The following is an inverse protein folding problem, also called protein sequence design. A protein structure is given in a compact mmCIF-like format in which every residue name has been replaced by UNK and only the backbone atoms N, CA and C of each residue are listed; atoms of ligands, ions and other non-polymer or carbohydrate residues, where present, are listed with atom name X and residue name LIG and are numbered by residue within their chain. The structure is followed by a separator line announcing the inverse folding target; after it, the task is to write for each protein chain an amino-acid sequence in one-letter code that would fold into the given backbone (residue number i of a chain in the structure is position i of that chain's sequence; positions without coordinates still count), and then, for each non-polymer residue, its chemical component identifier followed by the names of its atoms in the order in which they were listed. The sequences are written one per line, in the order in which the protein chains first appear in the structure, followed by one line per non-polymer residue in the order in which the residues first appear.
data_IF_927440988601
#
_entry.id   IF_927440988601
#
_cell.length_a   1.000
_cell.length_b   1.000
_cell.length_c   1.000
_cell.angle_alpha   90.00
_cell.angle_beta   90.00
_cell.angle_gamma   90.00
#
_symmetry.space_group_name_H-M   'P 1'
#
loop_
_entity.id
_entity.type
_entity.pdbx_description
1 polymer ?
#
# COMPACT_ATOMS: atom_id res chain seq x y z
N UNK A 1 79.11 -17.77 -4.24
CA UNK A 1 78.58 -16.73 -4.56
C UNK A 1 77.34 -17.57 -5.49
N UNK A 2 75.98 -16.72 -4.55
CA UNK A 2 75.22 -15.61 -5.17
C UNK A 2 75.26 -15.09 -6.87
N UNK A 3 74.22 -15.74 -7.05
CA UNK A 3 73.08 -14.49 -7.36
C UNK A 3 71.40 -15.12 -8.03
N UNK A 4 70.30 -15.36 -7.02
CA UNK A 4 69.02 -15.11 -7.58
C UNK A 4 69.01 -14.08 -8.59
N UNK A 5 67.61 -14.53 -9.68
CA UNK A 5 66.83 -13.37 -10.22
C UNK A 5 65.95 -14.30 -11.49
N UNK A 6 65.02 -13.68 -11.35
CA UNK A 6 63.58 -13.09 -11.83
C UNK A 6 62.68 -13.90 -11.92
N UNK A 7 61.20 -14.37 -11.54
CA UNK A 7 60.70 -14.77 -11.91
C UNK A 7 59.62 -13.46 -11.93
N UNK A 8 59.30 -12.92 -12.92
CA UNK A 8 58.37 -11.28 -13.06
C UNK A 8 56.67 -12.13 -13.56
N UNK A 9 56.22 -11.77 -12.54
CA UNK A 9 54.70 -12.52 -12.66
C UNK A 9 54.28 -11.22 -13.08
N UNK A 10 53.80 -11.75 -14.76
CA UNK A 10 52.96 -10.49 -14.94
C UNK A 10 51.47 -10.53 -14.29
N UNK A 11 51.04 -9.79 -13.67
CA UNK A 11 49.98 -9.58 -12.89
C UNK A 11 48.67 -8.93 -13.77
N UNK A 12 48.27 -10.22 -14.98
CA UNK A 12 46.83 -9.74 -15.71
C UNK A 12 45.74 -9.77 -14.24
N UNK A 13 45.58 -8.52 -14.39
CA UNK A 13 43.99 -7.55 -13.38
C UNK A 13 43.21 -7.91 -14.79
N UNK A 14 42.55 -9.35 -14.75
CA UNK A 14 41.20 -9.52 -15.51
C UNK A 14 40.43 -8.08 -15.78
N UNK A 15 40.41 -7.24 -17.09
CA UNK A 15 39.09 -6.19 -17.23
C UNK A 15 38.19 -6.53 -17.03
N UNK A 16 37.38 -7.36 -17.04
CA UNK A 16 36.15 -8.28 -16.32
C UNK A 16 35.69 -7.96 -15.15
N UNK A 17 36.77 -7.57 -13.70
CA UNK A 17 36.17 -7.94 -12.81
C UNK A 17 35.68 -6.66 -11.74
N UNK A 18 36.38 -5.64 -12.50
CA UNK A 18 35.80 -4.05 -11.80
C UNK A 18 34.78 -3.54 -12.70
N UNK A 19 34.27 -4.36 -13.41
CA UNK A 19 33.15 -3.34 -14.20
C UNK A 19 31.82 -4.90 -13.46
N UNK A 20 32.13 -5.80 -13.09
CA UNK A 20 31.11 -6.67 -12.10
C UNK A 20 31.00 -6.12 -11.22
N UNK A 21 31.95 -6.13 -10.69
CA UNK A 21 31.76 -5.39 -9.28
C UNK A 21 30.81 -4.46 -9.40
N UNK A 22 30.54 -2.86 -10.02
CA UNK A 22 30.46 -1.97 -10.17
C UNK A 22 28.58 -2.04 -10.14
N UNK A 23 28.69 -3.14 -11.36
CA UNK A 23 27.01 -3.54 -11.68
C UNK A 23 26.67 -3.88 -10.15
N UNK A 24 27.39 -5.07 -9.75
CA UNK A 24 26.89 -5.32 -8.33
C UNK A 24 26.43 -4.67 -7.18
N UNK A 25 27.07 -3.77 -7.01
CA UNK A 25 27.30 -2.45 -6.06
C UNK A 25 25.91 -1.92 -6.52
N UNK A 26 25.75 -1.39 -7.99
CA UNK A 26 24.71 -0.69 -8.44
C UNK A 26 23.50 -1.07 -8.34
N UNK A 27 23.22 -2.31 -8.21
CA UNK A 27 21.63 -3.46 -8.51
C UNK A 27 21.76 -3.20 -7.15
N UNK A 28 22.58 -3.52 -5.94
CA UNK A 28 22.23 -3.76 -4.61
C UNK A 28 21.79 -2.24 -3.91
N UNK A 29 22.15 -0.95 -4.50
CA UNK A 29 21.61 0.45 -4.25
C UNK A 29 20.32 0.51 -4.83
N UNK A 30 20.33 -0.15 -6.24
CA UNK A 30 18.86 0.35 -6.50
C UNK A 30 17.63 -0.46 -5.77
N UNK A 31 17.81 -1.89 -5.47
CA UNK A 31 17.12 -2.99 -4.73
C UNK A 31 16.93 -1.93 -3.08
N UNK A 32 17.69 -1.71 -2.74
CA UNK A 32 17.90 -0.80 -1.12
C UNK A 32 16.91 0.39 -1.50
N UNK A 33 17.12 0.82 -2.54
CA UNK A 33 16.01 2.47 -2.81
C UNK A 33 14.67 1.83 -3.15
N UNK A 34 14.17 0.45 -3.91
CA UNK A 34 13.14 0.53 -4.24
C UNK A 34 12.65 0.10 -2.95
N UNK A 35 12.87 -0.85 -1.75
CA UNK A 35 12.56 -1.12 -0.28
C UNK A 35 12.12 -0.10 -0.22
N UNK A 36 13.24 1.16 0.46
CA UNK A 36 12.65 2.38 1.36
C UNK A 36 11.79 2.98 0.71
N UNK A 37 11.63 3.21 -0.77
CA UNK A 37 10.47 3.83 -1.64
C UNK A 37 9.11 3.16 -1.26
N UNK A 38 8.73 1.75 -1.37
CA UNK A 38 7.83 1.12 -1.35
C UNK A 38 7.63 1.16 0.49
N UNK A 39 8.28 1.10 1.56
CA UNK A 39 8.16 1.53 2.57
C UNK A 39 7.37 3.06 2.66
N UNK A 40 8.09 3.74 2.55
CA UNK A 40 7.52 5.07 2.23
C UNK A 40 6.18 5.06 2.00
N UNK A 41 6.07 4.92 0.71
CA UNK A 41 4.29 4.81 0.38
C UNK A 41 3.27 3.74 1.13
N UNK A 42 3.92 2.60 1.67
CA UNK A 42 3.22 2.06 3.09
C UNK A 42 2.82 2.82 4.19
N UNK A 43 4.08 3.69 4.59
CA UNK A 43 3.60 4.76 5.70
C UNK A 43 2.82 5.73 5.42
N UNK A 44 2.88 5.94 4.05
CA UNK A 44 2.56 7.46 3.57
C UNK A 44 1.10 7.35 3.73
N UNK A 45 0.27 5.36 3.36
CA UNK A 45 -0.80 5.14 3.33
C UNK A 45 -1.61 5.56 4.94
N UNK A 46 -0.84 5.05 5.69
CA UNK A 46 -1.75 5.34 6.95
C UNK A 46 -1.69 6.43 7.48
N UNK A 47 -0.37 7.33 7.12
CA UNK A 47 -0.17 8.47 7.95
C UNK A 47 -1.26 9.85 7.25
N UNK A 48 -1.95 9.47 6.17
CA UNK A 48 -2.77 10.30 5.15
C UNK A 48 -4.43 9.44 5.49
N UNK A 49 -4.16 7.97 5.89
CA UNK A 49 -5.56 7.86 5.71
C UNK A 49 -6.54 8.08 7.00
N UNK A 50 -5.41 7.77 8.48
CA UNK A 50 -6.36 8.25 9.27
C UNK A 50 -6.37 9.57 9.60
N UNK A 51 -6.04 10.74 9.68
CA UNK A 51 -6.54 11.46 9.63
C UNK A 51 -7.59 12.29 8.77
N UNK A 52 -7.20 11.56 7.83
CA UNK A 52 -8.63 11.94 6.40
C UNK A 52 -9.80 11.92 7.15
N UNK A 53 -9.97 10.66 7.75
CA UNK A 53 -10.68 10.13 7.96
C UNK A 53 -11.99 10.52 9.71
N UNK A 54 -10.82 11.20 10.44
CA UNK A 54 -10.88 12.10 11.75
C UNK A 54 -11.29 13.46 10.95
N UNK A 55 -10.99 14.03 9.74
CA UNK A 55 -10.88 14.99 9.21
C UNK A 55 -12.67 15.50 8.69
N UNK A 56 -13.50 14.36 8.36
CA UNK A 56 -14.64 13.81 7.84
C UNK A 56 -15.60 13.50 8.76
N UNK A 57 -15.59 13.64 10.01
CA UNK A 57 -16.70 13.50 11.28
C UNK A 57 -16.92 14.40 11.15
N UNK A 58 -17.26 15.98 10.80
CA UNK A 58 -18.37 16.55 10.40
C UNK A 58 -19.07 15.78 9.27
N UNK A 59 -19.41 15.92 8.44
CA UNK A 59 -20.08 15.29 7.37
C UNK A 59 -20.61 13.60 7.14
N UNK A 60 -19.23 12.62 7.91
CA UNK A 60 -19.91 11.64 8.36
C UNK A 60 -20.99 11.22 9.70
N UNK A 61 -20.77 12.60 10.36
CA UNK A 61 -21.91 12.06 11.98
C UNK A 61 -22.52 13.28 12.53
N UNK A 62 -22.06 14.39 12.28
CA UNK A 62 -23.47 15.18 13.05
C UNK A 62 -24.34 15.33 11.75
N UNK A 63 -24.68 14.99 10.84
CA UNK A 63 -26.04 14.65 10.54
C UNK A 63 -26.76 16.11 9.75
N UNK A 64 -26.01 16.84 10.17
CA UNK A 64 -26.25 18.50 9.70
C UNK A 64 -25.15 19.49 9.16
N UNK A 65 -24.12 18.52 8.24
CA UNK A 65 -23.28 19.48 7.38
C UNK A 65 -23.88 20.13 6.74
N UNK A 66 -24.18 19.97 5.82
CA UNK A 66 -25.10 20.85 4.56
C UNK A 66 -25.65 21.81 5.31
N UNK A 67 -26.62 22.11 6.25
CA UNK A 67 -27.19 23.01 6.60
C UNK A 67 -26.25 23.56 7.97
N UNK A 68 -25.01 23.12 8.62
CA UNK A 68 -24.51 23.32 10.03
C UNK A 68 -23.90 24.20 9.83
N UNK A 69 -22.71 24.02 11.41
CA UNK A 69 -21.60 25.11 11.09
C UNK A 69 -20.21 24.92 10.23
N UNK A 70 -19.71 25.96 9.77
CA UNK A 70 -18.42 25.51 8.88
C UNK A 70 -17.33 24.86 9.48
N UNK A 71 -17.39 23.67 8.59
CA UNK A 71 -16.26 22.90 9.07
C UNK A 71 -15.34 22.70 7.57
N UNK A 72 -15.62 23.30 6.14
CA UNK A 72 -15.26 23.15 5.10
C UNK A 72 -14.12 22.89 4.51
N UNK A 73 -13.03 23.70 5.16
CA UNK A 73 -11.53 24.08 4.89
C UNK A 73 -10.92 22.66 5.64
N UNK A 74 -11.90 21.90 6.88
CA UNK A 74 -11.55 20.97 7.95
C UNK A 74 -11.47 19.62 6.61
N UNK A 75 -12.89 19.66 6.17
CA UNK A 75 -13.33 18.58 4.88
C UNK A 75 -12.14 18.58 3.60
N UNK A 76 -12.14 19.57 3.19
CA UNK A 76 -10.93 19.91 2.32
C UNK A 76 -9.67 19.22 2.67
N UNK A 77 -8.99 19.61 3.15
CA UNK A 77 -7.67 19.29 4.02
C UNK A 77 -7.96 17.79 4.10
N UNK A 78 -8.69 16.55 4.48
CA UNK A 78 -9.09 15.19 4.52
C UNK A 78 -9.42 14.93 3.23
N UNK A 79 -9.47 15.47 2.16
CA UNK A 79 -9.84 15.04 0.83
C UNK A 79 -8.83 15.22 0.12
N UNK A 80 -7.65 16.50 0.26
CA UNK A 80 -6.30 16.47 -0.14
C UNK A 80 -5.52 15.37 0.26
N UNK A 81 -5.67 14.82 1.42
CA UNK A 81 -4.96 13.75 2.38
C UNK A 81 -5.73 12.04 1.33
N UNK A 82 -7.01 12.36 1.33
CA UNK A 82 -7.26 10.81 0.63
C UNK A 82 -6.17 10.98 -1.24
N UNK A 83 -6.22 12.35 -1.44
CA UNK A 83 -5.70 12.27 -3.02
C UNK A 83 -3.85 11.52 -2.66
N UNK A 84 -3.36 11.85 -1.43
CA UNK A 84 -1.61 11.53 -1.11
C UNK A 84 -1.85 10.24 -1.28
N UNK A 85 -2.92 9.89 -0.17
CA UNK A 85 -3.43 8.07 0.08
C UNK A 85 -3.54 7.67 -1.07
N UNK A 86 -4.26 7.80 -2.18
CA UNK A 86 -4.24 7.57 -3.85
C UNK A 86 -2.81 6.96 -4.06
N UNK A 87 -2.05 8.55 -4.46
CA UNK A 87 -0.89 8.25 -4.91
C UNK A 87 -0.13 7.30 -4.18
N UNK A 88 -0.18 7.26 -2.87
CA UNK A 88 0.51 6.25 -1.98
C UNK A 88 0.47 4.81 -2.54
N UNK A 89 -1.11 4.65 -2.45
CA UNK A 89 -1.35 3.31 -2.69
C UNK A 89 -0.89 2.90 -3.66
N UNK A 90 -1.08 3.26 -5.15
CA UNK A 90 -0.49 2.96 -6.58
C UNK A 90 1.00 2.78 -6.29
N UNK A 91 1.62 4.28 -5.76
CA UNK A 91 2.75 4.42 -5.65
C UNK A 91 4.12 3.12 -4.84
N UNK A 92 3.02 2.46 -4.22
CA UNK A 92 3.36 1.32 -3.52
C UNK A 92 3.75 -0.19 -4.39
N UNK A 93 2.26 -0.36 -4.98
CA UNK A 93 1.77 -1.04 -6.20
C UNK A 93 3.54 -1.23 -7.09
N UNK A 94 3.42 0.01 -7.76
CA UNK A 94 4.65 0.25 -9.20
C UNK A 94 5.98 -0.01 -8.04
N UNK A 95 5.97 0.41 -7.19
CA UNK A 95 7.29 0.59 -7.11
C UNK A 95 7.50 -0.95 -6.33
N UNK A 96 6.71 -2.06 -5.84
CA UNK A 96 6.95 -3.68 -5.61
C UNK A 96 7.16 -4.47 -6.78
N UNK A 97 5.93 -4.20 -7.56
CA UNK A 97 5.99 -4.79 -8.67
C UNK A 97 7.06 -5.00 -9.71
N UNK A 98 7.93 -4.29 -10.08
CA UNK A 98 9.70 -5.08 -10.30
C UNK A 98 10.27 -6.09 -9.65
N UNK A 99 9.84 -6.24 -8.47
CA UNK A 99 10.31 -7.14 -7.64
C UNK A 99 9.50 -8.56 -7.23
N UNK A 100 8.33 -7.84 -7.14
CA UNK A 100 7.35 -9.31 -7.13
C UNK A 100 7.17 -10.02 -8.33
N UNK A 101 7.32 -9.49 -9.66
CA UNK A 101 6.74 -10.01 -10.32
C UNK A 101 7.80 -10.90 -10.61
N UNK A 102 9.04 -11.37 -10.26
CA UNK A 102 10.20 -11.90 -10.38
C UNK A 102 9.79 -13.33 -9.77
N UNK A 103 8.66 -13.66 -8.70
CA UNK A 103 8.58 -14.56 -7.98
C UNK A 103 6.90 -15.19 -9.13
N UNK A 104 5.94 -14.46 -9.13
CA UNK A 104 5.07 -15.11 -10.23
C UNK A 104 4.51 -13.64 -10.85
N UNK A 105 4.80 -13.58 -12.05
CA UNK A 105 3.84 -12.57 -13.08
C UNK A 105 2.32 -12.20 -12.89
N UNK A 106 1.93 -13.34 -12.53
CA UNK A 106 0.37 -13.20 -12.64
C UNK A 106 -0.13 -12.66 -11.39
N UNK A 107 0.45 -13.01 -9.89
CA UNK A 107 -0.34 -12.68 -9.14
C UNK A 107 0.23 -11.17 -8.52
N UNK A 108 1.97 -10.89 -9.34
CA UNK A 108 2.48 -9.50 -8.96
C UNK A 108 1.49 -8.53 -9.91
N UNK A 109 1.02 -8.88 -10.93
CA UNK A 109 -0.14 -8.02 -12.23
C UNK A 109 -1.83 -8.07 -11.36
N UNK A 110 -1.91 -9.30 -10.47
CA UNK A 110 -3.35 -8.81 -9.47
C UNK A 110 -3.05 -7.87 -9.04
N UNK A 111 -1.81 -8.24 -7.94
CA UNK A 111 -1.66 -6.81 -6.98
C UNK A 111 -1.48 -5.53 -6.98
N UNK A 112 -1.26 -5.02 -8.67
CA UNK A 112 -1.07 -3.89 -8.97
C UNK A 112 -2.02 -3.23 -9.14
N UNK A 113 -3.27 -4.23 -10.12
CA UNK A 113 -4.64 -4.15 -10.72
C UNK A 113 -5.56 -3.93 -9.01
N UNK A 114 -5.20 -4.71 -8.26
CA UNK A 114 -6.15 -4.59 -6.73
C UNK A 114 -5.55 -3.56 -6.14
N UNK A 115 -4.24 -2.68 -6.34
CA UNK A 115 -3.75 -1.23 -5.55
C UNK A 115 -5.13 -0.18 -6.95
N UNK A 116 -4.93 -0.18 -8.47
CA UNK A 116 -6.07 0.87 -8.31
C UNK A 116 -6.96 0.77 -8.43
N UNK A 117 -7.59 -0.49 -8.54
CA UNK A 117 -8.83 -0.73 -8.37
C UNK A 117 -9.57 -0.21 -6.86
N UNK A 118 -8.26 -0.07 -5.44
CA UNK A 118 -8.88 0.17 -4.50
C UNK A 118 -8.78 1.86 -4.27
N UNK A 119 -7.51 2.57 -5.33
CA UNK A 119 -7.24 4.07 -5.40
C UNK A 119 -8.65 3.97 -6.02
N UNK A 120 -9.03 3.73 -6.94
CA UNK A 120 -10.24 4.34 -7.56
C UNK A 120 -11.49 4.22 -6.84
N UNK A 121 -12.30 3.18 -5.70
CA UNK A 121 -13.05 3.21 -4.88
C UNK A 121 -12.60 4.40 -3.88
N UNK A 122 -11.76 4.72 -3.30
CA UNK A 122 -11.45 5.45 -2.33
C UNK A 122 -11.82 6.93 -3.37
N UNK A 123 -11.50 6.98 -4.12
CA UNK A 123 -11.74 8.45 -5.20
C UNK A 123 -13.25 8.66 -5.03
N UNK A 124 -13.87 7.58 -5.16
CA UNK A 124 -15.41 7.82 -5.26
C UNK A 124 -16.19 8.24 -3.94
N UNK A 125 -15.68 7.73 -2.73
CA UNK A 125 -15.51 7.93 -1.41
C UNK A 125 -15.44 9.44 -1.34
N UNK A 126 -14.18 9.58 -1.48
CA UNK A 126 -13.49 11.10 -1.02
C UNK A 126 -14.77 11.78 -2.11
N UNK A 127 -15.03 11.65 -3.11
CA UNK A 127 -15.71 12.84 -4.45
C UNK A 127 -16.95 12.76 -3.62
N UNK A 128 -17.90 12.00 -2.94
CA UNK A 128 -19.32 12.02 -1.98
C UNK A 128 -19.15 13.07 -0.91
N UNK A 129 -17.99 12.67 -0.12
CA UNK A 129 -18.09 13.68 1.17
C UNK A 129 -17.50 15.34 0.54
N UNK A 130 -16.73 15.41 -0.70
CA UNK A 130 -16.53 16.78 -1.53
C UNK A 130 -17.70 17.38 -1.90
N UNK A 131 -18.52 16.29 -2.35
CA UNK A 131 -20.09 16.54 -2.77
C UNK A 131 -20.75 17.48 -1.41
N UNK A 132 -20.34 16.90 -0.75
CA UNK A 132 -21.71 17.73 0.59
C UNK A 132 -20.89 19.13 0.89
N UNK A 133 -19.44 19.56 0.67
CA UNK A 133 -18.88 20.81 0.93
C UNK A 133 -19.65 21.33 -0.23
N UNK A 134 -19.40 21.30 -1.37
CA UNK A 134 -19.98 22.04 -2.18
C UNK A 134 -21.61 22.39 -2.05
N UNK A 135 -22.55 21.37 -1.79
CA UNK A 135 -23.97 21.71 -1.17
C UNK A 135 -24.10 22.30 -0.43
N UNK A 136 -23.11 22.08 0.87
CA UNK A 136 -22.88 23.21 1.69
C UNK A 136 -22.61 25.07 1.54
N UNK A 137 -21.36 24.88 0.81
CA UNK A 137 -21.67 26.01 -0.28
C UNK A 137 -22.71 26.66 -0.87
N UNK A 138 -23.05 26.25 -1.98
CA UNK A 138 -24.33 26.31 -2.02
C UNK A 138 -25.66 26.75 -1.86
N UNK A 139 -26.08 26.39 -0.89
CA UNK A 139 -27.06 26.48 0.19
C UNK A 139 -27.12 26.74 1.59
N UNK A 140 -25.82 27.76 1.26
CA UNK A 140 -25.57 28.46 2.89
C UNK A 140 -26.85 29.34 3.58
N UNK A 141 -27.29 29.83 3.06
CA UNK A 141 -28.46 30.90 3.11
C UNK A 141 -30.05 30.21 3.21
N UNK A 142 -30.10 28.93 2.26
CA UNK A 142 -31.44 28.73 2.09
C UNK A 142 -31.65 27.07 2.42
N UNK A 143 -30.34 26.53 3.13
CA UNK A 143 -30.51 25.57 3.95
C UNK A 143 -31.47 25.18 4.97
N UNK A 144 -32.69 25.02 5.38
CA UNK A 144 -33.28 24.96 6.60
C UNK A 144 -32.63 23.67 7.20
N UNK A 145 -31.93 23.06 8.63
CA UNK A 145 -31.81 21.96 8.93
C UNK A 145 -32.95 20.88 8.71
N UNK A 146 -33.88 21.58 8.99
CA UNK A 146 -35.35 20.79 9.22
C UNK A 146 -35.72 20.11 7.51
N UNK A 147 -35.04 20.59 6.81
CA UNK A 147 -35.68 20.15 5.15
C UNK A 147 -35.11 18.34 5.30
N UNK A 148 -36.33 18.08 4.71
CA UNK A 148 -36.26 16.06 4.24
C UNK A 148 -35.26 15.84 3.70
N UNK A 149 -35.08 16.87 2.43
CA UNK A 149 -34.61 16.69 1.23
C UNK A 149 -32.96 16.72 1.59
N UNK A 150 -32.67 18.26 2.29
CA UNK A 150 -31.22 18.21 2.59
C UNK A 150 -30.98 16.78 3.40
N UNK A 151 -31.44 16.43 4.66
CA UNK A 151 -31.02 15.29 5.48
C UNK A 151 -31.18 14.16 4.32
N UNK A 152 -32.01 13.95 3.07
CA UNK A 152 -31.64 12.68 2.27
C UNK A 152 -30.30 12.92 1.20
N UNK A 153 -30.23 13.65 1.47
CA UNK A 153 -29.48 13.85 0.33
C UNK A 153 -27.78 13.48 0.99
N UNK A 154 -27.92 14.11 2.50
CA UNK A 154 -26.35 13.93 3.18
C UNK A 154 -26.22 12.51 3.70
N UNK A 155 -27.57 12.00 4.29
CA UNK A 155 -27.81 10.53 4.39
C UNK A 155 -27.00 9.38 3.04
N UNK A 156 -27.37 10.18 1.98
CA UNK A 156 -27.28 9.16 0.30
C UNK A 156 -25.78 9.26 0.41
N UNK A 157 -24.89 10.75 0.69
CA UNK A 157 -23.57 10.85 0.55
C UNK A 157 -22.84 10.06 1.22
N UNK A 158 -23.17 10.14 2.77
CA UNK A 158 -22.77 9.59 3.90
C UNK A 158 -22.79 7.87 3.65
N UNK A 159 -23.88 7.26 2.82
CA UNK A 159 -24.45 5.95 2.52
C UNK A 159 -22.88 5.55 1.69
N UNK A 160 -22.90 6.52 0.29
CA UNK A 160 -22.06 6.41 -0.68
C UNK A 160 -20.70 6.27 -0.37
N UNK A 161 -20.29 7.14 0.77
CA UNK A 161 -18.79 6.96 1.63
C UNK A 161 -18.59 5.54 2.32
N UNK A 162 -19.49 5.29 3.05
CA UNK A 162 -19.62 3.87 3.67
C UNK A 162 -19.08 2.86 3.02
N UNK A 163 -20.11 2.71 1.55
CA UNK A 163 -19.90 1.43 1.46
C UNK A 163 -18.35 1.60 0.45
N UNK A 164 -18.32 2.68 0.04
CA UNK A 164 -16.92 2.61 -0.63
C UNK A 164 -15.37 2.32 0.17
N UNK A 165 -15.58 2.98 1.47
CA UNK A 165 -15.00 2.59 2.68
C UNK A 165 -15.10 0.90 2.99
N UNK A 166 -16.29 0.45 2.78
CA UNK A 166 -16.04 -0.82 3.11
C UNK A 166 -15.29 -1.92 1.76
N UNK A 167 -15.63 -1.47 0.59
CA UNK A 167 -15.32 -2.29 -0.51
C UNK A 167 -13.64 -1.79 -0.52
N UNK A 168 -13.48 -0.32 -1.21
CA UNK A 168 -12.10 -0.29 -1.14
C UNK A 168 -10.95 -0.65 -0.24
N UNK A 169 -11.06 -0.02 0.75
CA UNK A 169 -9.96 0.05 1.98
C UNK A 169 -10.54 -1.13 2.92
N UNK A 170 -11.41 -2.37 3.24
CA UNK A 170 -11.40 -2.88 3.48
C UNK A 170 -11.34 -4.43 2.74
N UNK A 171 -12.13 -4.74 1.93
CA UNK A 171 -12.45 -5.71 1.27
C UNK A 171 -11.14 -6.09 -0.14
N UNK A 172 -11.21 -4.88 -1.37
CA UNK A 172 -9.93 -4.52 -1.79
C UNK A 172 -8.96 -4.73 -1.21
N UNK A 173 -8.66 -4.19 -0.31
CA UNK A 173 -7.51 -4.17 0.10
C UNK A 173 -6.76 -5.10 1.31
N UNK A 174 -7.80 -5.51 1.77
CA UNK A 174 -7.34 -7.12 2.78
C UNK A 174 -7.04 -8.25 1.09
N UNK A 175 -7.73 -8.43 0.28
CA UNK A 175 -7.24 -9.12 -0.78
C UNK A 175 -5.81 -9.02 -1.55
N UNK A 176 -5.91 -7.44 -1.57
CA UNK A 176 -4.57 -7.31 -1.95
C UNK A 176 -3.61 -7.38 -1.45
N UNK A 177 -3.54 -7.20 0.13
CA UNK A 177 -2.50 -7.67 0.84
C UNK A 177 -2.04 -8.80 1.17
N UNK A 178 -3.14 -9.78 1.31
CA UNK A 178 -3.47 -11.37 1.05
C UNK A 178 -1.83 -11.29 -0.43
N UNK A 179 -2.26 -11.02 -1.29
CA UNK A 179 -1.57 -11.47 -2.50
C UNK A 179 -0.27 -10.97 -2.39
N UNK A 180 -0.25 -9.72 -2.23
CA UNK A 180 1.58 -9.46 -1.87
C UNK A 180 2.35 -10.18 -0.97
N UNK A 181 1.62 -10.52 0.92
CA UNK A 181 2.06 -10.72 1.49
C UNK A 181 2.41 -12.90 1.23
N UNK A 182 1.44 -13.17 0.47
CA UNK A 182 2.04 -14.08 -0.35
C UNK A 182 2.65 -14.44 -0.54
N UNK A 183 3.57 -13.30 -2.28
CA UNK A 183 4.63 -13.48 -3.01
C UNK A 183 5.64 -12.89 -1.74
N UNK A 184 5.62 -12.04 -0.96
CA UNK A 184 6.82 -11.92 -0.01
C UNK A 184 6.98 -12.89 0.68
N UNK A 185 6.13 -14.01 1.68
CA UNK A 185 6.48 -15.33 1.86
C UNK A 185 6.86 -16.22 1.07
N UNK A 186 6.81 -16.29 -0.14
CA UNK A 186 7.05 -17.59 -1.24
C UNK A 186 8.92 -16.94 -1.47
N UNK A 187 8.94 -15.95 -1.79
CA UNK A 187 9.97 -15.01 -1.86
C UNK A 187 11.04 -14.89 -1.23
N UNK A 188 10.55 -14.54 0.36
CA UNK A 188 11.33 -14.88 1.38
C UNK A 188 12.26 -13.32 2.01
N UNK A 189 11.75 -12.78 1.12
CA UNK A 189 11.89 -10.77 0.52
C UNK A 189 12.12 -10.29 2.50
N UNK A 190 11.08 -10.52 3.17
CA UNK A 190 11.33 -10.28 5.00
C UNK A 190 10.64 -11.17 5.49
N UNK A 191 11.15 -11.29 6.62
CA UNK A 191 11.28 -12.30 7.88
C UNK A 191 9.75 -13.03 7.79
N UNK A 192 9.82 -14.31 7.64
CA UNK A 192 8.38 -14.90 7.76
C UNK A 192 6.97 -14.90 8.41
N UNK A 193 7.52 -13.78 10.12
CA UNK A 193 6.22 -13.19 10.35
C UNK A 193 5.25 -12.58 10.08
N UNK A 194 6.28 -11.66 9.60
CA UNK A 194 5.77 -10.60 8.62
C UNK A 194 4.72 -10.92 7.75
N UNK A 195 5.40 -11.84 6.84
CA UNK A 195 4.45 -12.19 6.13
C UNK A 195 3.68 -12.95 6.22
N UNK A 196 3.36 -14.09 7.05
CA UNK A 196 2.60 -14.77 7.86
C UNK A 196 1.30 -13.67 8.35
N UNK A 197 2.19 -12.61 8.95
CA UNK A 197 0.52 -11.53 9.63
C UNK A 197 0.20 -11.18 8.33
N UNK A 198 0.69 -10.59 7.25
CA UNK A 198 -0.13 -9.85 6.11
C UNK A 198 -0.81 -10.98 5.70
N UNK A 199 -1.00 -12.81 5.68
CA UNK A 199 -1.39 -13.31 4.80
C UNK A 199 -3.13 -13.59 5.84
N UNK A 200 -2.42 -13.84 7.26
CA UNK A 200 -3.59 -13.95 8.40
C UNK A 200 -4.33 -12.74 8.20
N UNK A 201 -3.74 -11.04 8.25
CA UNK A 201 -5.14 -10.11 8.23
C UNK A 201 -5.65 -9.90 7.00
N UNK A 202 -4.73 -10.04 6.04
CA UNK A 202 -5.86 -10.26 4.67
C UNK A 202 -6.47 -10.82 4.52
N UNK A 203 -6.30 -12.07 4.56
CA UNK A 203 -7.36 -13.19 4.89
C UNK A 203 -8.88 -12.49 5.89
N UNK A 204 -8.16 -12.24 7.00
CA UNK A 204 -9.60 -11.30 7.88
C UNK A 204 -10.18 -10.87 7.89
N UNK A 205 -9.62 -9.11 7.51
CA UNK A 205 -9.96 -8.46 6.66
C UNK A 205 -11.16 -8.34 5.61
N UNK A 206 -10.60 -9.52 4.52
CA UNK A 206 -11.29 -9.48 3.29
C UNK A 206 -12.86 -10.31 3.96
N UNK A 207 -12.82 -11.43 4.51
CA UNK A 207 -13.92 -12.07 5.51
C UNK A 207 -14.99 -11.24 6.27
N UNK A 208 -13.67 -10.65 6.97
CA UNK A 208 -14.91 -9.80 7.82
C UNK A 208 -15.65 -8.68 7.13
N UNK A 209 -14.93 -7.74 5.84
CA UNK A 209 -15.65 -6.82 5.20
C UNK A 209 -16.70 -7.95 4.12
N UNK A 210 -16.76 -9.17 4.01
CA UNK A 210 -17.55 -10.27 3.33
C UNK A 210 -18.61 -10.34 4.37
N UNK A 211 -18.41 -10.29 5.69
CA UNK A 211 -19.48 -10.79 6.30
C UNK A 211 -20.10 -9.44 6.86
N UNK A 212 -19.61 -8.17 7.05
CA UNK A 212 -20.57 -7.15 6.92
C UNK A 212 -20.91 -7.09 5.76
N UNK A 213 -20.91 -7.02 4.47
CA UNK A 213 -21.79 -6.92 3.42
C UNK A 213 -23.11 -7.62 3.55
N UNK A 214 -22.64 -9.17 4.32
CA UNK A 214 -24.49 -9.77 4.50
C UNK A 214 -25.38 -9.39 5.81
N UNK A 215 -24.49 -7.76 6.37
CA UNK A 215 -24.92 -7.61 7.57
C UNK A 215 -24.71 -8.74 8.75
N UNK A 216 -23.88 -9.62 9.20
CA UNK A 216 -23.77 -10.23 10.22
C UNK A 216 -22.79 -9.57 11.42
N UNK A 217 -22.47 -8.49 11.41
CA UNK A 217 -22.13 -7.24 12.42
C UNK A 217 -21.98 -6.13 11.76
N UNK A 218 -21.83 -5.41 12.35
CA UNK A 218 -21.32 -3.69 12.33
C UNK A 218 -20.15 -2.89 12.19
N UNK A 219 -19.75 -2.03 11.84
CA UNK A 219 -17.84 -1.32 12.02
C UNK A 219 -17.46 -2.14 13.51
N UNK A 220 -18.17 -1.77 14.24
CA UNK A 220 -16.97 -1.90 15.57
C UNK A 220 -16.42 -3.15 15.51
N UNK A 221 -17.11 -4.49 15.24
CA UNK A 221 -16.29 -5.79 15.37
C UNK A 221 -15.39 -5.76 14.11
N UNK A 222 -15.67 -5.31 12.83
CA UNK A 222 -14.59 -5.24 11.55
C UNK A 222 -13.49 -4.16 12.01
N UNK A 223 -13.99 -3.15 12.78
CA UNK A 223 -12.27 -2.24 13.15
C UNK A 223 -11.45 -3.71 13.94
N UNK A 224 -11.61 -4.10 14.47
CA UNK A 224 -11.06 -5.16 15.42
C UNK A 224 -10.50 -5.98 14.66
N UNK A 225 -11.00 -6.75 13.56
CA UNK A 225 -10.41 -7.62 12.99
C UNK A 225 -9.73 -6.94 11.54
N UNK A 226 -9.54 -6.04 11.34
CA UNK A 226 -8.78 -5.21 10.32
C UNK A 226 -7.41 -4.79 11.25
N UNK A 227 -7.11 -4.59 12.62
CA UNK A 227 -6.32 -4.70 13.51
C UNK A 227 -4.62 -5.54 12.92
N UNK A 228 -5.22 -6.84 12.51
CA UNK A 228 -3.99 -7.40 12.23
C UNK A 228 -3.24 -7.07 10.90
N UNK A 229 -4.20 -6.73 9.73
CA UNK A 229 -3.74 -6.30 8.62
C UNK A 229 -2.86 -4.81 8.91
N UNK A 230 -3.44 -3.71 9.44
CA UNK A 230 -2.60 -2.58 9.86
C UNK A 230 -1.72 -2.76 10.45
N UNK A 231 -1.11 -3.93 11.82
CA UNK A 231 -0.40 -4.03 11.81
C UNK A 231 0.66 -5.15 11.00
N UNK A 232 0.51 -5.53 9.74
CA UNK A 232 1.58 -6.05 9.09
C UNK A 232 1.52 -4.90 8.10
N UNK A 233 0.81 -3.89 7.74
CA UNK A 233 1.50 -2.70 6.80
C UNK A 233 2.53 -1.93 7.29
N UNK A 234 2.30 -1.58 8.50
CA UNK A 234 3.47 -0.81 9.55
C UNK A 234 4.27 -1.65 9.78
N UNK A 235 4.82 -3.03 9.77
CA UNK A 235 5.62 -3.63 9.84
C UNK A 235 6.33 -3.88 9.06
N UNK A 236 5.37 -3.82 7.73
CA UNK A 236 6.30 -4.34 6.71
C UNK A 236 6.70 -2.81 5.79
N UNK A 237 6.24 -2.12 6.51
CA UNK A 237 6.68 -0.66 5.94
C UNK A 237 7.86 -0.51 6.91
N UNK A 238 8.07 -0.19 7.77
CA UNK A 238 9.12 -0.20 8.88
C UNK A 238 10.53 -1.27 8.58
N UNK A 239 10.85 -2.54 7.94
CA UNK A 239 10.75 -3.28 7.30
C UNK A 239 12.11 -2.79 6.38
N UNK A 240 11.40 -2.48 5.08
CA UNK A 240 11.49 -2.52 4.45
C UNK A 240 12.81 -0.86 4.27
N UNK A 241 12.20 -0.14 4.95
CA UNK A 241 12.95 1.31 5.26
C UNK A 241 14.48 1.09 6.26
N UNK A 242 14.24 0.30 7.21
CA UNK A 242 15.25 -0.14 7.93
C UNK A 242 16.22 -0.92 7.40
N UNK A 243 15.67 -2.08 7.11
CA UNK A 243 16.55 -2.91 6.66
C UNK A 243 16.41 -3.69 4.83
N UNK A 244 15.54 -3.28 4.34
CA UNK A 244 15.32 -3.80 3.25
C UNK A 244 14.51 -4.93 2.45
N UNK A 245 14.91 -5.79 1.64
CA UNK A 245 14.77 -6.93 1.36
C UNK A 245 15.57 -7.93 2.03
N UNK A 246 15.31 -9.14 2.13
CA UNK A 246 16.50 -10.48 2.42
C UNK A 246 17.14 -10.30 1.21
N UNK A 247 18.25 -11.81 1.34
CA UNK A 247 18.58 -12.35 0.18
C UNK A 247 17.55 -12.93 -0.01
N UNK A 248 17.34 -13.34 -1.22
CA UNK A 248 16.64 -14.27 -1.75
C UNK A 248 16.73 -14.56 -3.22
N UNK A 249 16.29 -15.92 -3.69
CA UNK A 249 16.56 -16.49 -5.05
C UNK A 249 16.60 -15.75 -6.18
N UNK A 250 14.70 -14.80 -5.87
CA UNK A 250 14.43 -14.43 -6.51
C UNK A 250 15.40 -13.07 -7.19
N UNK A 251 16.00 -12.73 -5.91
CA UNK A 251 16.82 -11.45 -6.72
C UNK A 251 18.64 -12.04 -7.29
N UNK A 252 18.82 -12.47 -6.72
CA UNK A 252 19.95 -13.57 -6.67
C UNK A 252 20.39 -13.44 -8.30
N UNK A 253 19.65 -13.09 -9.58
CA UNK A 253 20.19 -12.67 -10.75
C UNK A 253 20.23 -11.02 -11.62
N UNK A 254 20.54 -10.63 -10.00
CA UNK A 254 21.05 -9.23 -10.09
C UNK A 254 22.28 -9.37 -9.38
N UNK A 255 22.71 -10.03 -9.12
CA UNK A 255 24.07 -10.28 -8.43
C UNK A 255 25.02 -10.70 -8.90
N UNK A 256 24.37 -10.51 -10.45
CA UNK A 256 25.60 -11.02 -11.44
C UNK A 256 26.66 -12.77 -11.31
N UNK A 257 26.08 -13.67 -10.23
CA UNK A 257 26.27 -14.94 -10.36
C UNK A 257 25.36 -15.71 -11.63
N UNK A 258 26.16 -16.43 -12.42
CA UNK A 258 25.86 -17.43 -13.14
C UNK A 258 24.52 -18.24 -12.67
N UNK A 259 23.31 -18.56 -13.29
CA UNK A 259 22.37 -19.58 -13.01
C UNK A 259 23.53 -20.54 -13.37
N UNK A 260 23.23 -21.35 -12.47
CA UNK A 260 24.54 -22.67 -12.64
C UNK A 260 22.74 -23.35 -13.60
N UNK A 261 22.69 -23.60 -14.99
CA UNK A 261 22.41 -24.29 -15.35
C UNK A 261 22.07 -26.08 -15.02
N UNK A 262 21.13 -26.32 -14.27
CA UNK A 262 21.28 -27.57 -13.58
C UNK A 262 21.05 -28.63 -15.10
N UNK A 263 22.78 -29.30 -15.05
CA UNK A 263 22.86 -30.34 -16.08
C UNK A 263 22.09 -31.08 -16.05
N UNK A 264 21.46 -31.78 -17.25
CA UNK A 264 20.66 -32.62 -17.43
C UNK A 264 21.30 -34.31 -16.74
N UNK A 265 20.16 -34.92 -16.16
CA UNK A 265 20.31 -36.03 -16.47
C UNK A 265 18.83 -37.21 -16.30
#
# INVERSE_FOLDING_TARGET
MVVSGVFVGDSYERPGGRRKGRTRMANMSALRRTAIVAGVFYLATEVTAIPALLLYQPVLRDGNYIAGANADNRVLLGGFLELLLVVACIGSAVTLYPVVKRQNHSIALGYVCGRVLESAIIVIGAVSVLVAVTLRQDLTDTADAGNAAVSAIERSLVAIHDWTFLLGPSWVLGFNSFLLAYLVYRSELVPRIIAILGMSGGALVTLSATAMLFGVYGQSVHTVLALPVFAWEVSFAIWLIAKGFRPSPILAGLDGEPVARGGGS
#
